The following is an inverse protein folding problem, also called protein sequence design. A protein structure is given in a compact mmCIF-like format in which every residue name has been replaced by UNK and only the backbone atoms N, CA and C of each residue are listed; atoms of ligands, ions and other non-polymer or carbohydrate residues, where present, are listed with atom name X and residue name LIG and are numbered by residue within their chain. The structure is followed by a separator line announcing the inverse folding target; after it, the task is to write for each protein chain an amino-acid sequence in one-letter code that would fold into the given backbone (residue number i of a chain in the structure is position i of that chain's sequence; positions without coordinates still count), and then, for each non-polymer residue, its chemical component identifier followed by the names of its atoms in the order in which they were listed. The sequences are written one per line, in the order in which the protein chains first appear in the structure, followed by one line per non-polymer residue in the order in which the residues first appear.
data_IF_636489880318
#
_entry.id   IF_636489880318
#
_cell.length_a   1.000
_cell.length_b   1.000
_cell.length_c   1.000
_cell.angle_alpha   90.00
_cell.angle_beta   90.00
_cell.angle_gamma   90.00
#
_symmetry.space_group_name_H-M   'P 1'
#
loop_
_entity.id
_entity.type
_entity.pdbx_description
1 polymer ?
#
# COMPACT_ATOMS: atom_id res chain seq x y z
N UNK A 1 32.48 6.28 -71.71
CA UNK A 1 32.16 7.27 -70.76
C UNK A 1 30.33 6.94 -70.52
N UNK A 2 30.23 6.43 -69.96
CA UNK A 2 28.49 6.27 -69.99
C UNK A 2 28.13 4.91 -68.88
N UNK A 3 28.47 3.83 -68.78
CA UNK A 3 28.60 2.45 -68.12
C UNK A 3 29.00 2.54 -67.07
N UNK A 4 29.93 2.95 -66.56
CA UNK A 4 31.01 2.96 -64.73
C UNK A 4 30.09 3.74 -64.11
N UNK A 5 29.32 4.54 -64.20
CA UNK A 5 28.99 5.33 -63.83
C UNK A 5 27.16 5.18 -63.06
N UNK A 6 26.86 3.83 -63.65
CA UNK A 6 25.65 3.25 -62.93
C UNK A 6 25.99 1.98 -61.84
N UNK A 7 27.18 2.24 -61.94
CA UNK A 7 27.98 1.23 -60.77
C UNK A 7 28.31 2.48 -59.00
N UNK A 8 27.39 3.72 -59.63
CA UNK A 8 26.86 3.59 -58.09
C UNK A 8 25.69 3.49 -58.41
N UNK A 9 25.89 2.39 -57.62
CA UNK A 9 24.74 1.31 -56.57
C UNK A 9 24.48 2.45 -56.02
N UNK A 10 22.84 2.50 -55.81
CA UNK A 10 23.02 3.60 -54.80
C UNK A 10 22.65 2.58 -54.18
N UNK A 11 23.62 2.50 -52.96
CA UNK A 11 24.08 1.90 -51.71
C UNK A 11 22.90 3.00 -50.79
N UNK A 12 21.47 1.85 -50.86
CA UNK A 12 20.73 3.16 -49.30
C UNK A 12 21.51 2.53 -48.64
N UNK A 13 22.51 3.54 -47.70
CA UNK A 13 23.61 3.25 -46.73
C UNK A 13 22.21 2.80 -45.41
N UNK A 14 22.62 1.55 -44.91
CA UNK A 14 21.54 1.22 -44.11
C UNK A 14 21.84 1.82 -42.78
N UNK A 15 20.81 2.41 -42.10
CA UNK A 15 20.87 3.65 -41.20
C UNK A 15 20.47 2.48 -40.00
N UNK A 16 20.37 1.33 -39.88
CA UNK A 16 21.17 0.47 -38.57
C UNK A 16 22.66 -0.16 -38.93
N UNK A 17 23.48 0.12 -39.61
CA UNK A 17 24.60 -0.25 -40.16
C UNK A 17 25.93 0.31 -38.78
N UNK A 18 25.63 1.21 -38.46
CA UNK A 18 26.02 2.94 -37.28
C UNK A 18 25.43 1.88 -35.61
N UNK A 19 24.40 0.85 -36.47
CA UNK A 19 24.02 0.14 -34.53
C UNK A 19 23.69 1.33 -33.56
N UNK A 20 23.39 2.25 -34.00
CA UNK A 20 22.69 3.34 -33.46
C UNK A 20 21.30 3.33 -32.12
N UNK A 21 20.73 1.94 -32.09
CA UNK A 21 20.16 1.81 -30.83
C UNK A 21 21.60 0.86 -29.70
N UNK A 22 20.61 1.89 -28.57
CA UNK A 22 21.55 1.34 -26.66
C UNK A 22 20.86 0.38 -26.43
N UNK A 23 21.24 -0.03 -25.28
CA UNK A 23 20.80 -1.16 -24.56
C UNK A 23 20.37 -2.52 -25.38
N UNK A 24 20.97 -3.31 -25.94
CA UNK A 24 20.42 -4.13 -26.86
C UNK A 24 19.23 -3.83 -28.08
N UNK A 25 18.59 -2.91 -27.55
CA UNK A 25 17.36 -2.30 -28.85
C UNK A 25 17.85 -3.14 -29.97
N UNK A 26 16.62 -3.75 -30.63
CA UNK A 26 16.40 -3.72 -31.97
C UNK A 26 16.43 -2.65 -32.89
N UNK A 27 17.20 -2.36 -34.09
CA UNK A 27 17.19 -1.56 -34.97
C UNK A 27 16.60 -2.09 -36.14
N UNK A 28 15.34 -0.95 -36.47
CA UNK A 28 15.19 -1.46 -37.47
C UNK A 28 14.37 -0.29 -39.01
N UNK A 29 14.61 -0.31 -39.68
CA UNK A 29 14.93 -0.06 -41.06
C UNK A 29 13.52 0.79 -41.54
N UNK A 30 13.26 1.92 -41.46
CA UNK A 30 12.07 2.90 -41.69
C UNK A 30 12.28 3.85 -42.84
N UNK A 31 11.31 4.20 -43.58
CA UNK A 31 12.00 4.91 -45.03
C UNK A 31 12.37 6.48 -44.62
N UNK A 32 13.65 6.67 -45.31
CA UNK A 32 15.30 7.50 -44.64
C UNK A 32 15.58 7.76 -43.90
N UNK A 33 14.80 6.72 -42.84
CA UNK A 33 15.55 6.50 -41.48
C UNK A 33 15.46 5.43 -40.94
N UNK A 34 15.63 5.38 -39.11
CA UNK A 34 15.63 4.33 -38.09
C UNK A 34 14.83 4.62 -36.95
N UNK A 35 14.55 3.16 -36.71
CA UNK A 35 13.85 3.47 -35.35
C UNK A 35 14.45 2.18 -34.35
N UNK A 36 14.33 2.51 -32.68
CA UNK A 36 14.78 1.25 -32.24
C UNK A 36 13.42 0.85 -31.28
N UNK A 37 13.57 -0.26 -31.43
CA UNK A 37 12.39 -0.85 -30.65
C UNK A 37 13.65 -1.61 -29.08
N UNK A 38 12.81 -0.50 -28.50
CA UNK A 38 13.67 -0.51 -26.84
C UNK A 38 13.27 -2.23 -26.34
N UNK A 39 13.80 -2.80 -25.46
CA UNK A 39 13.73 -3.63 -24.41
C UNK A 39 12.71 -3.04 -23.42
N UNK A 40 12.09 -3.61 -22.54
CA UNK A 40 11.62 -3.41 -21.38
C UNK A 40 12.42 -2.70 -20.86
N UNK A 41 11.95 -1.21 -19.73
CA UNK A 41 13.28 -0.74 -18.94
C UNK A 41 13.96 0.18 -19.64
N UNK A 42 13.85 0.61 -20.66
CA UNK A 42 14.33 1.86 -21.96
C UNK A 42 13.25 2.51 -22.71
N UNK A 43 13.65 3.27 -22.96
CA UNK A 43 12.86 4.32 -23.50
C UNK A 43 13.65 5.69 -24.27
N UNK A 44 13.67 6.63 -25.15
CA UNK A 44 14.33 7.61 -25.81
C UNK A 44 14.02 6.55 -27.19
N UNK A 45 14.66 7.41 -28.32
CA UNK A 45 14.27 7.77 -29.62
C UNK A 45 15.69 6.22 -29.74
N UNK A 46 16.85 6.45 -29.20
CA UNK A 46 17.82 5.39 -28.89
C UNK A 46 17.80 4.57 -27.89
N UNK A 47 17.11 4.35 -27.65
CA UNK A 47 16.82 3.64 -26.40
C UNK A 47 17.73 4.08 -24.94
N UNK A 48 18.67 4.58 -25.01
CA UNK A 48 19.34 5.29 -24.08
C UNK A 48 19.17 5.63 -23.15
N UNK A 49 17.46 6.38 -22.64
CA UNK A 49 16.94 6.31 -21.23
C UNK A 49 16.63 5.44 -20.29
N UNK A 50 17.16 4.77 -19.29
CA UNK A 50 15.98 4.42 -18.34
C UNK A 50 14.71 4.38 -18.09
N UNK A 51 13.66 3.99 -18.42
CA UNK A 51 12.33 4.20 -18.14
C UNK A 51 11.70 4.50 -16.88
N UNK A 52 11.53 5.83 -16.65
CA UNK A 52 10.83 6.12 -15.26
C UNK A 52 9.84 5.35 -14.83
N UNK A 53 9.14 4.50 -13.95
CA UNK A 53 8.01 3.74 -14.34
C UNK A 53 7.20 5.00 -13.29
N UNK A 54 8.02 6.12 -12.34
CA UNK A 54 7.13 6.66 -11.55
C UNK A 54 6.30 8.10 -11.80
N UNK A 55 6.76 8.37 -13.59
CA UNK A 55 6.04 9.24 -14.40
C UNK A 55 4.79 9.76 -14.52
N UNK A 56 3.97 8.80 -14.41
CA UNK A 56 2.90 9.08 -14.13
C UNK A 56 1.77 9.46 -12.76
N UNK A 57 2.75 9.05 -12.16
CA UNK A 57 2.76 9.23 -10.38
C UNK A 57 1.15 8.38 -9.96
N UNK A 58 1.92 7.06 -9.93
CA UNK A 58 1.18 5.74 -9.88
C UNK A 58 0.84 5.57 -8.32
N UNK A 59 1.03 5.75 -7.58
CA UNK A 59 1.03 5.95 -5.76
C UNK A 59 0.52 7.16 -5.30
N UNK A 60 -0.68 6.79 -4.50
CA UNK A 60 -1.80 7.41 -4.05
C UNK A 60 -1.37 7.79 -2.27
N UNK A 61 -2.33 8.99 -2.05
CA UNK A 61 -2.18 8.97 -0.60
C UNK A 61 -0.67 9.48 0.31
N UNK A 62 0.18 10.50 -0.66
CA UNK A 62 1.38 10.93 -0.59
C UNK A 62 2.18 9.46 -0.36
N UNK A 63 2.28 8.42 -0.81
CA UNK A 63 2.83 7.25 -1.11
C UNK A 63 4.00 7.81 -1.79
N UNK A 64 5.55 7.26 -1.60
CA UNK A 64 6.66 6.90 -2.56
C UNK A 64 6.79 6.71 -3.16
N UNK A 65 7.00 6.44 -4.52
CA UNK A 65 7.49 6.36 -6.04
C UNK A 65 8.91 5.79 -5.80
N UNK A 66 9.07 4.31 -6.21
CA UNK A 66 10.45 3.83 -6.89
C UNK A 66 10.35 3.68 -8.20
N UNK A 67 11.11 3.97 -9.11
CA UNK A 67 11.31 3.43 -10.16
C UNK A 67 12.18 2.31 -10.09
N UNK A 68 11.57 0.95 -10.65
CA UNK A 68 12.42 -0.31 -10.62
C UNK A 68 12.47 -0.36 -12.61
N UNK A 69 13.44 -1.28 -13.15
CA UNK A 69 13.68 -1.67 -14.21
C UNK A 69 12.80 -1.97 -14.76
N UNK A 70 11.44 -2.94 -14.91
CA UNK A 70 9.98 -2.94 -15.22
C UNK A 70 8.96 -2.88 -14.59
N UNK A 71 9.54 -1.99 -13.21
CA UNK A 71 7.75 -2.00 -12.94
C UNK A 71 8.03 -0.92 -11.83
N UNK A 72 7.49 -0.22 -10.94
CA UNK A 72 7.37 0.58 -9.81
C UNK A 72 7.24 -0.19 -8.26
N UNK A 73 7.89 0.07 -7.11
CA UNK A 73 7.60 -0.08 -5.88
C UNK A 73 6.74 1.58 -5.89
N UNK A 74 5.47 1.50 -4.41
CA UNK A 74 5.14 2.08 -4.03
C UNK A 74 5.46 2.47 -2.10
N UNK A 75 6.07 3.13 -2.04
CA UNK A 75 6.35 2.95 -0.19
C UNK A 75 5.08 3.85 0.29
N UNK A 76 4.17 2.77 0.77
CA UNK A 76 3.10 3.54 1.71
C UNK A 76 3.21 4.37 3.15
N UNK A 77 1.94 5.51 2.67
CA UNK A 77 2.38 5.60 4.50
C UNK A 77 1.31 4.90 5.07
N UNK A 78 1.65 5.12 6.72
CA UNK A 78 1.14 3.85 7.60
C UNK A 78 -0.28 3.98 7.75
N UNK A 79 -0.97 4.65 7.37
CA UNK A 79 -2.75 3.94 6.98
C UNK A 79 -3.02 3.34 5.49
N UNK A 80 -2.29 3.45 4.65
CA UNK A 80 -2.61 2.78 3.43
C UNK A 80 -0.98 1.46 2.95
N UNK A 81 -2.63 1.04 1.87
CA UNK A 81 -2.02 -0.41 1.70
C UNK A 81 -2.34 -0.33 0.28
N UNK A 82 -1.31 -1.93 -0.30
CA UNK A 82 -2.16 -2.26 -1.73
C UNK A 82 -0.93 -1.68 -3.10
N UNK A 83 -0.89 -1.98 -3.84
CA UNK A 83 -0.01 -1.66 -5.05
C UNK A 83 0.22 0.12 -5.33
N UNK A 84 -0.98 -0.01 -5.00
CA UNK A 84 -0.66 1.72 -5.33
C UNK A 84 -0.61 2.95 -3.94
N UNK A 85 -1.04 1.99 -2.71
CA UNK A 85 -1.50 2.43 -1.45
C UNK A 85 -2.61 3.63 -1.68
N UNK A 86 -3.72 2.96 -2.36
CA UNK A 86 -4.78 3.62 -2.40
C UNK A 86 -5.92 2.59 -1.23
N UNK A 87 -5.60 1.81 -0.98
CA UNK A 87 -6.84 1.31 -0.19
C UNK A 87 -6.64 1.47 1.35
N UNK A 88 -7.23 1.75 1.93
CA UNK A 88 -6.97 1.82 3.36
C UNK A 88 -7.15 0.77 4.32
N UNK A 89 -5.93 0.95 5.00
CA UNK A 89 -5.74 -0.64 5.68
C UNK A 89 -6.51 -0.32 6.59
N UNK A 90 -6.58 -1.59 7.09
CA UNK A 90 -8.04 -2.39 7.93
C UNK A 90 -7.00 -2.51 9.02
N UNK A 91 -7.32 -1.59 10.24
CA UNK A 91 -6.61 -2.17 11.55
C UNK A 91 -7.39 -3.46 12.43
N UNK A 92 -8.61 -3.84 12.18
CA UNK A 92 -9.27 -4.28 12.66
C UNK A 92 -9.44 -5.71 11.95
N UNK A 93 -8.35 -6.04 10.92
CA UNK A 93 -8.31 -7.90 10.86
C UNK A 93 -7.67 -8.20 12.06
N UNK A 94 -6.69 -7.59 13.05
CA UNK A 94 -5.95 -8.40 13.85
C UNK A 94 -6.90 -8.58 14.96
N UNK A 95 -8.49 -8.28 14.96
CA UNK A 95 -9.47 -8.44 16.66
C UNK A 95 -8.44 -7.83 17.53
N UNK A 96 -8.17 -6.34 17.43
CA UNK A 96 -7.28 -5.95 18.66
C UNK A 96 -8.61 -5.75 19.28
N UNK A 97 -9.92 -5.49 19.61
CA UNK A 97 -10.65 -5.52 20.50
C UNK A 97 -11.11 -6.74 21.69
N UNK A 98 -11.06 -7.03 22.95
CA UNK A 98 -11.08 -8.26 23.21
C UNK A 98 -12.78 -8.33 23.75
N UNK A 99 -13.67 -7.15 24.27
CA UNK A 99 -14.59 -7.46 24.68
C UNK A 99 -15.53 -6.02 23.90
N UNK A 100 -15.46 -6.01 23.10
CA UNK A 100 -16.22 -5.22 22.50
C UNK A 100 -16.35 -4.70 20.71
N UNK A 101 -16.90 -3.76 19.73
CA UNK A 101 -16.86 -3.76 18.25
C UNK A 101 -15.30 -2.67 18.00
N UNK A 102 -14.76 -3.73 16.91
CA UNK A 102 -13.94 -2.70 16.41
C UNK A 102 -14.23 -2.04 15.34
N UNK A 103 -13.93 -0.25 14.87
CA UNK A 103 -13.83 -0.03 14.15
C UNK A 103 -12.58 0.80 13.88
N UNK A 104 -12.14 0.64 12.19
CA UNK A 104 -10.61 0.95 11.61
C UNK A 104 -10.92 2.59 11.74
N UNK A 105 -9.85 3.59 12.10
CA UNK A 105 -9.96 4.94 11.73
C UNK A 105 -8.88 5.07 11.04
N UNK A 106 -8.49 6.36 10.26
CA UNK A 106 -7.02 6.69 9.80
C UNK A 106 -6.05 6.41 10.96
N UNK A 107 -4.83 5.22 10.25
CA UNK A 107 -3.71 5.19 11.09
C UNK A 107 -4.26 4.20 12.44
N UNK A 108 -5.04 3.77 12.60
CA UNK A 108 -5.40 2.96 13.74
C UNK A 108 -6.27 2.31 13.83
N UNK A 109 -7.12 1.75 14.65
CA UNK A 109 -8.28 0.82 15.08
C UNK A 109 -8.91 2.18 16.42
N UNK A 110 -10.23 1.58 16.70
CA UNK A 110 -11.18 2.32 17.85
C UNK A 110 -11.97 1.16 18.56
N UNK A 111 -12.09 0.82 19.47
CA UNK A 111 -12.90 -0.04 20.06
C UNK A 111 -14.05 0.59 21.23
N UNK A 112 -14.98 0.18 20.42
CA UNK A 112 -16.36 0.19 21.32
C UNK A 112 -16.64 -0.87 22.27
N UNK A 113 -16.32 -0.35 23.41
CA UNK A 113 -16.60 -1.62 24.92
C UNK A 113 -17.40 -1.93 24.76
N UNK A 114 -17.72 -3.20 25.42
CA UNK A 114 -18.95 -3.98 25.59
C UNK A 114 -19.26 -3.01 27.47
N UNK A 115 -20.43 -3.01 27.77
CA UNK A 115 -20.80 -2.23 29.41
C UNK A 115 -19.83 -3.30 30.06
N UNK A 116 -19.33 -2.86 31.23
CA UNK A 116 -18.20 -3.15 32.20
C UNK A 116 -17.30 -3.34 31.69
N UNK A 117 -16.80 -3.06 30.23
CA UNK A 117 -15.23 -2.78 30.28
C UNK A 117 -14.61 -1.50 29.68
N UNK A 118 -13.48 -1.50 29.62
CA UNK A 118 -12.79 0.06 29.52
C UNK A 118 -11.34 -0.49 28.88
N UNK A 119 -10.78 0.57 28.61
CA UNK A 119 -9.46 0.29 27.79
C UNK A 119 -9.49 0.83 26.52
N UNK A 120 -8.06 0.74 26.09
CA UNK A 120 -7.56 0.91 24.21
C UNK A 120 -8.38 -0.48 23.71
N UNK A 121 -8.05 -1.78 23.95
CA UNK A 121 -8.88 -2.53 23.56
C UNK A 121 -9.67 -3.00 24.11
N UNK A 122 -10.43 -2.60 25.40
CA UNK A 122 -11.93 -3.32 26.07
C UNK A 122 -11.25 -4.81 26.62
N UNK A 123 -9.64 -4.58 27.22
CA UNK A 123 -9.54 -5.57 27.76
C UNK A 123 -9.44 -5.55 29.66
N UNK A 124 -9.45 -4.31 29.84
CA UNK A 124 -9.92 -3.85 31.58
C UNK A 124 -11.03 -4.18 32.03
N UNK A 125 -11.58 -4.83 32.86
CA UNK A 125 -12.88 -5.11 33.57
C UNK A 125 -12.60 -3.29 34.49
N UNK A 126 -14.38 -2.91 34.43
CA UNK A 126 -14.72 -2.04 35.29
C UNK A 126 -15.01 -2.75 36.34
N UNK A 127 -14.28 -2.16 37.66
CA UNK A 127 -14.46 -2.37 39.18
C UNK A 127 -16.20 -1.42 39.59
N UNK A 128 -17.41 -1.95 39.30
CA UNK A 128 -18.42 -0.98 39.14
C UNK A 128 -18.61 -1.06 40.92
N UNK A 129 -17.69 -1.74 41.76
CA UNK A 129 -17.85 -1.90 43.52
C UNK A 129 -17.45 -0.81 43.64
N UNK A 130 -16.41 0.02 43.67
CA UNK A 130 -16.16 1.65 43.27
C UNK A 130 -16.97 2.44 43.26
N UNK A 131 -18.14 2.54 42.80
CA UNK A 131 -19.69 3.09 42.71
C UNK A 131 -20.81 2.70 44.14
N UNK A 132 -20.41 1.64 44.56
CA UNK A 132 -21.44 0.97 45.93
C UNK A 132 -22.67 1.44 45.11
N UNK A 133 -22.65 0.13 44.34
CA UNK A 133 -23.76 0.05 43.72
C UNK A 133 -25.02 -1.03 44.47
N UNK A 134 -24.59 -1.31 45.61
CA UNK A 134 -25.41 -2.50 46.39
C UNK A 134 -25.69 -1.64 47.75
N UNK A 135 -27.07 -2.12 47.33
CA UNK A 135 -28.07 -1.17 48.64
C UNK A 135 -28.56 -2.45 49.94
N UNK A 136 -28.69 -0.65 51.11
CA UNK A 136 -28.85 -1.69 51.98
C UNK A 136 -27.27 -2.63 52.89
N UNK A 137 -26.61 -1.72 52.72
CA UNK A 137 -25.07 -2.31 53.15
C UNK A 137 -24.55 -3.65 52.55
N UNK A 138 -25.36 -4.10 51.51
CA UNK A 138 -25.26 -5.52 50.95
C UNK A 138 -23.50 -5.61 50.72
N UNK A 139 -23.02 -6.83 50.48
CA UNK A 139 -21.27 -6.73 50.28
C UNK A 139 -21.36 -7.15 48.83
N UNK A 140 -20.45 -5.90 48.29
CA UNK A 140 -20.11 -5.61 46.63
C UNK A 140 -19.13 -7.04 46.24
N UNK A 141 -19.17 -7.72 45.20
CA UNK A 141 -18.23 -8.50 44.56
C UNK A 141 -17.84 -8.44 43.37
N UNK A 142 -16.57 -7.56 42.42
CA UNK A 142 -16.76 -7.38 41.47
C UNK A 142 -16.37 -8.85 40.48
N UNK A 143 -16.90 -8.47 39.30
CA UNK A 143 -16.96 -9.77 38.61
C UNK A 143 -16.61 -9.42 36.80
N UNK A 144 -16.05 -10.14 36.20
CA UNK A 144 -15.74 -10.02 34.14
C UNK A 144 -17.19 -9.26 33.93
N UNK A 145 -17.14 -8.21 33.36
CA UNK A 145 -18.04 -7.19 32.96
C UNK A 145 -19.29 -6.99 33.68
N UNK A 146 -19.16 -7.17 35.39
CA UNK A 146 -20.26 -7.16 35.92
C UNK A 146 -20.18 -6.79 37.79
N UNK A 147 -21.07 -7.03 38.35
CA UNK A 147 -21.13 -7.13 39.54
C UNK A 147 -21.94 -8.04 40.32
N UNK A 148 -21.72 -8.36 41.88
CA UNK A 148 -22.66 -9.41 42.05
C UNK A 148 -22.84 -8.49 43.83
N UNK A 149 -23.73 -8.39 44.32
CA UNK A 149 -24.50 -7.51 45.44
C UNK A 149 -25.07 -9.00 46.66
N UNK A 150 -24.04 -8.83 47.41
CA UNK A 150 -24.56 -10.63 48.32
C UNK A 150 -25.23 -9.86 49.97
N UNK A 151 -26.23 -10.43 50.09
CA UNK A 151 -26.95 -10.00 51.82
C UNK A 151 -26.45 -10.39 52.28
N UNK A 152 -25.85 -10.12 53.90
CA UNK A 152 -25.90 -10.94 55.12
C UNK A 152 -26.99 -11.10 55.27
N UNK A 153 -26.97 -12.72 56.23
CA UNK A 153 -28.00 -13.28 56.62
C UNK A 153 -29.08 -12.55 57.79
N UNK A 154 -28.60 -11.67 58.38
CA UNK A 154 -28.95 -11.00 59.44
C UNK A 154 -30.34 -9.61 59.07
N UNK A 155 -30.81 -9.58 57.90
CA UNK A 155 -31.42 -8.63 57.27
C UNK A 155 -32.27 -9.37 56.86
N UNK A 156 -33.29 -9.86 57.31
CA UNK A 156 -34.88 -10.76 57.02
C UNK A 156 -35.83 -9.73 57.10
#
# INVERSE_FOLDING_TARGET
MLILLIYLVLQKTSKCSSTPCENGAKCIEVENTFKCECLPGFEGILCDMQKNMCETNPCKNGATCLSKEDDFECLCTDSFEGRTCDDFKDFCITLPCVHGECRPVIGDFLCDCEPGWKGARCDIDIDECMRFPCMHDGNCTNTPGSYRCSCDSYHL
#
